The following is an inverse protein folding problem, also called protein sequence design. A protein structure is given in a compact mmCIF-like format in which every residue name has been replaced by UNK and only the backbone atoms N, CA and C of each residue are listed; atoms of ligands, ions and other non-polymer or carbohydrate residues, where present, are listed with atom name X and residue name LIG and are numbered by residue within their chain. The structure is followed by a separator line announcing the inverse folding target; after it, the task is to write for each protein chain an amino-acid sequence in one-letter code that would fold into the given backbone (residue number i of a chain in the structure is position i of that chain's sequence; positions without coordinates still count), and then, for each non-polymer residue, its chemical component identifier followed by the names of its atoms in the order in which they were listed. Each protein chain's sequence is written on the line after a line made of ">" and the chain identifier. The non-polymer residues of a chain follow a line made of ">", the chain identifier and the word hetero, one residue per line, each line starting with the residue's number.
data_IF_603977526610
#
_entry.id   IF_603977526610
#
_cell.length_a   1.000
_cell.length_b   1.000
_cell.length_c   1.000
_cell.angle_alpha   90.00
_cell.angle_beta   90.00
_cell.angle_gamma   90.00
#
_symmetry.space_group_name_H-M   'P 1'
#
loop_
_entity.id
_entity.type
_entity.pdbx_description
1 polymer ?
#
# COMPACT_ATOMS: atom_id res chain seq x y z
N UNK A 1 16.58 -0.75 0.54
CA UNK A 1 15.55 0.25 0.34
C UNK A 1 14.94 -0.29 1.36
N UNK A 2 14.50 -0.09 2.45
CA UNK A 2 13.90 -0.78 3.67
C UNK A 2 12.43 0.31 3.73
N UNK A 3 11.46 0.07 2.79
CA UNK A 3 9.94 1.37 2.70
C UNK A 3 9.48 0.88 4.29
N UNK A 4 9.62 1.89 5.31
CA UNK A 4 8.91 1.63 6.51
C UNK A 4 7.51 1.20 5.87
N UNK A 5 6.87 0.43 7.21
CA UNK A 5 4.93 -0.07 6.92
C UNK A 5 4.07 1.13 7.10
N UNK A 6 3.48 0.92 6.04
CA UNK A 6 2.21 2.18 6.00
C UNK A 6 1.68 1.99 4.61
N UNK A 7 0.65 3.33 4.14
CA UNK A 7 -0.21 2.91 3.22
C UNK A 7 0.67 3.59 1.92
N UNK A 8 0.44 2.67 0.83
CA UNK A 8 1.06 3.43 0.26
C UNK A 8 -0.03 2.84 -1.21
N UNK A 9 0.08 3.74 -2.97
CA UNK A 9 -0.58 3.70 -3.70
C UNK A 9 -0.58 2.19 -4.05
N UNK A 10 -2.00 1.94 -4.69
CA UNK A 10 -1.98 0.18 -5.16
C UNK A 10 -0.44 0.16 -6.63
N UNK A 11 0.04 -0.64 -6.42
CA UNK A 11 0.65 -1.46 -7.79
C UNK A 11 0.22 -1.60 -8.59
N UNK A 12 -1.48 -1.75 -9.09
CA UNK A 12 -2.22 -2.17 -9.78
C UNK A 12 -2.08 -1.20 -11.00
N UNK A 13 -1.94 0.19 -10.47
CA UNK A 13 -2.06 1.38 -11.04
C UNK A 13 -3.40 2.38 -10.52
N UNK A 14 -3.92 2.09 -9.67
CA UNK A 14 -5.53 2.29 -9.54
C UNK A 14 -5.31 3.29 -8.50
N UNK A 15 -5.32 4.66 -8.97
CA UNK A 15 -5.06 5.96 -8.27
C UNK A 15 -5.56 6.49 -7.08
N UNK A 16 -7.13 5.40 -6.82
CA UNK A 16 -7.76 5.52 -5.86
C UNK A 16 -8.01 4.60 -4.82
N UNK A 17 -6.89 3.54 -4.67
CA UNK A 17 -6.61 2.16 -3.92
C UNK A 17 -5.04 2.94 -2.94
N UNK A 18 -5.06 2.80 -1.77
CA UNK A 18 -4.11 2.63 -1.45
C UNK A 18 -4.11 0.87 -0.52
N UNK A 19 -2.65 0.12 -0.82
CA UNK A 19 -2.65 -0.79 -0.13
C UNK A 19 -1.66 -0.80 0.94
N UNK A 20 -1.50 -1.74 2.19
CA UNK A 20 -0.67 -1.78 3.51
C UNK A 20 0.53 -2.27 3.06
N UNK A 21 1.87 -1.28 3.13
CA UNK A 21 3.04 -2.16 3.51
C UNK A 21 3.22 -2.54 4.78
N UNK A 22 3.90 -3.68 4.89
CA UNK A 22 4.00 -3.93 6.70
C UNK A 22 5.57 -3.79 6.67
N UNK A 23 6.33 -3.71 5.74
CA UNK A 23 7.81 -3.81 6.28
C UNK A 23 8.58 -4.58 5.19
N UNK A 24 7.98 -5.39 5.00
CA UNK A 24 8.30 -7.00 4.05
C UNK A 24 7.48 -7.89 3.26
N UNK A 25 6.37 -7.28 2.89
CA UNK A 25 5.22 -7.52 2.01
C UNK A 25 4.46 -6.34 1.91
N UNK A 26 3.55 -6.42 1.45
CA UNK A 26 2.23 -5.87 0.83
C UNK A 26 0.86 -7.13 1.96
N UNK A 27 0.26 -6.12 2.80
CA UNK A 27 -0.92 -7.45 3.29
C UNK A 27 -1.89 -6.94 2.40
N UNK A 28 -2.82 -8.16 2.61
CA UNK A 28 -4.59 -7.74 2.19
C UNK A 28 -5.39 -6.60 2.53
N UNK A 29 -4.53 -5.80 3.09
CA UNK A 29 -5.53 -4.56 3.53
C UNK A 29 -5.15 -3.72 2.53
N UNK A 30 -6.91 -2.76 2.14
CA UNK A 30 -6.86 -1.62 1.21
C UNK A 30 -7.54 -0.81 2.05
N UNK A 31 -7.16 0.41 1.36
CA UNK A 31 -7.92 1.77 1.79
C UNK A 31 -8.52 2.51 0.49
N UNK A 32 -9.67 3.40 0.48
CA UNK A 32 -9.18 4.31 -0.50
C UNK A 32 -8.62 5.18 -0.30
N UNK A 33 -7.95 5.78 -1.38
CA UNK A 33 -6.97 6.90 -1.53
C UNK A 33 -7.73 8.30 -1.03
N UNK A 34 -7.24 8.89 -0.36
CA UNK A 34 -7.86 10.29 0.56
C UNK A 34 -7.76 11.24 -0.45
#
# INVERSE_FOLDING_TARGET
>A
MNMPPGWYPDPSGDPSLMRWWDGEEWAGDFAPAQ
#
